data_IF_300713968782
#
_entry.id   IF_300713968782
#
_cell.length_a   1.000
_cell.length_b   1.000
_cell.length_c   1.000
_cell.angle_alpha   90.00
_cell.angle_beta   90.00
_cell.angle_gamma   90.00
#
_symmetry.space_group_name_H-M   'P 1'
#
loop_
_entity.id
_entity.type
_entity.pdbx_description
1 polymer ?
#
# COMPACT_ATOMS: atom_id res chain seq x y z
N UNK A 1 19.84 28.41 -7.91
CA UNK A 1 20.06 27.25 -7.94
C UNK A 1 19.01 26.23 -7.95
N UNK A 2 18.39 25.86 -8.91
CA UNK A 2 16.98 24.95 -8.56
C UNK A 2 17.12 23.66 -8.06
N UNK A 3 16.32 22.86 -7.34
CA UNK A 3 16.36 22.03 -7.04
C UNK A 3 15.60 20.66 -7.63
N UNK A 4 16.98 19.83 -7.37
CA UNK A 4 16.25 18.84 -9.03
C UNK A 4 15.64 17.59 -8.23
N UNK A 5 14.47 17.78 -7.46
CA UNK A 5 13.73 16.92 -6.87
C UNK A 5 13.07 16.45 -7.59
N UNK A 6 13.01 15.31 -8.45
CA UNK A 6 11.79 14.49 -9.10
C UNK A 6 11.35 13.49 -8.33
N UNK A 7 9.98 14.23 -7.74
CA UNK A 7 9.07 14.21 -6.44
C UNK A 7 7.50 14.23 -6.43
N UNK A 8 6.45 13.49 -6.88
CA UNK A 8 5.03 14.36 -6.67
C UNK A 8 4.47 15.50 -5.93
N UNK A 9 5.15 15.13 -4.63
CA UNK A 9 5.25 15.77 -3.80
C UNK A 9 6.60 16.77 -3.27
N UNK A 10 6.98 18.25 -2.75
CA UNK A 10 8.08 18.47 -2.80
C UNK A 10 7.61 19.36 -1.56
N UNK A 11 8.13 19.45 -0.34
CA UNK A 11 8.30 19.85 0.69
C UNK A 11 9.56 20.27 1.37
N UNK A 12 10.08 21.19 1.46
CA UNK A 12 11.67 21.69 1.86
C UNK A 12 11.46 21.77 3.37
N UNK A 13 12.52 21.01 4.15
CA UNK A 13 12.80 21.52 5.41
C UNK A 13 14.21 22.66 5.69
N UNK A 14 12.77 23.84 6.75
CA UNK A 14 13.80 25.01 6.55
C UNK A 14 15.21 25.03 7.40
N UNK A 15 15.93 24.09 7.89
CA UNK A 15 16.97 24.21 8.34
C UNK A 15 17.66 22.53 7.81
N UNK A 16 17.21 22.03 7.19
CA UNK A 16 18.11 21.21 6.48
C UNK A 16 17.81 21.26 4.87
N UNK A 17 18.31 21.69 4.53
CA UNK A 17 17.94 22.08 2.68
C UNK A 17 17.99 21.47 1.52
N UNK A 18 18.68 19.96 2.12
CA UNK A 18 19.45 18.92 1.46
C UNK A 18 17.19 17.90 1.93
N UNK A 19 16.54 18.34 2.78
CA UNK A 19 15.66 17.26 3.17
C UNK A 19 14.26 17.86 2.22
N UNK A 20 13.82 16.69 1.84
CA UNK A 20 12.39 16.95 1.16
C UNK A 20 11.55 16.11 2.13
N UNK A 21 10.58 16.39 2.94
CA UNK A 21 9.70 15.97 3.79
C UNK A 21 8.36 14.72 2.82
N UNK A 22 7.92 15.07 1.58
CA UNK A 22 7.68 14.48 1.01
C UNK A 22 8.18 13.30 0.09
N UNK A 23 9.53 13.11 0.35
CA UNK A 23 9.87 11.72 -0.21
C UNK A 23 9.39 10.50 -0.07
N UNK A 24 8.64 10.27 1.25
CA UNK A 24 8.23 9.24 1.38
C UNK A 24 7.06 8.96 0.98
N UNK A 25 5.81 10.02 0.31
CA UNK A 25 4.68 9.93 -0.70
C UNK A 25 4.44 9.14 -1.69
N UNK A 26 4.31 7.57 -1.53
CA UNK A 26 3.96 6.68 -2.48
C UNK A 26 2.82 8.07 -3.86
N UNK A 27 3.06 7.02 -4.77
CA UNK A 27 2.10 7.99 -6.25
C UNK A 27 0.74 7.71 -5.70
N UNK A 28 0.42 6.13 -5.29
CA UNK A 28 -0.40 6.20 -4.99
C UNK A 28 -1.69 7.54 -3.58
N UNK A 29 -0.29 7.23 -2.97
CA UNK A 29 -0.83 8.26 -1.44
C UNK A 29 -0.90 9.56 -1.82
N UNK A 30 0.38 10.29 -2.90
CA UNK A 30 -0.37 11.73 -3.83
C UNK A 30 -1.58 11.81 -4.38
N UNK A 31 -2.08 10.75 -4.99
CA UNK A 31 -3.25 10.80 -5.78
C UNK A 31 -4.18 10.77 -4.23
N UNK A 32 -4.23 10.01 -3.38
CA UNK A 32 -5.30 9.53 -2.59
C UNK A 32 -5.38 11.33 -2.07
N UNK A 33 -4.56 11.90 -1.25
CA UNK A 33 -3.58 13.15 -1.13
C UNK A 33 -4.61 14.70 -2.04
N UNK A 34 -4.40 14.48 -2.80
CA UNK A 34 -5.08 15.80 -4.45
C UNK A 34 -6.33 15.24 -4.14
N UNK A 35 -6.94 14.26 -3.90
CA UNK A 35 -8.21 13.96 -4.76
C UNK A 35 -8.85 14.20 -3.38
N UNK A 36 -8.50 13.85 -1.83
CA UNK A 36 -9.08 14.60 -0.66
C UNK A 36 -9.35 16.18 -1.05
N UNK A 37 -7.66 16.72 -1.37
CA UNK A 37 -7.77 18.27 -1.11
C UNK A 37 -9.13 18.76 -2.25
N UNK A 38 -9.21 18.09 -3.56
CA UNK A 38 -10.24 18.22 -4.32
C UNK A 38 -11.83 18.07 -4.28
N UNK A 39 -12.09 16.94 -3.73
CA UNK A 39 -13.23 17.01 -2.74
C UNK A 39 -13.33 17.69 -1.80
N UNK A 40 -12.58 18.33 -0.59
CA UNK A 40 -12.72 19.29 0.60
C UNK A 40 -13.09 20.83 -0.07
N UNK A 41 -12.42 21.26 -1.30
CA UNK A 41 -12.49 22.09 -2.01
C UNK A 41 -13.52 22.47 -2.36
N UNK A 42 -14.14 21.64 -3.05
CA UNK A 42 -16.05 21.34 -3.72
C UNK A 42 -16.87 21.60 -2.18
N UNK A 43 -16.35 20.59 -1.41
CA UNK A 43 -17.54 20.94 -0.15
C UNK A 43 -17.72 22.14 0.61
N UNK A 44 -16.60 22.92 0.75
CA UNK A 44 -16.01 23.84 1.48
C UNK A 44 -16.39 25.29 0.72
N UNK A 45 -16.12 25.29 -0.35
CA UNK A 45 -16.94 26.50 -1.28
C UNK A 45 -18.50 26.46 -1.72
N UNK A 46 -19.27 25.02 -1.56
CA UNK A 46 -20.35 24.50 -2.10
C UNK A 46 -20.86 24.50 -0.59
N UNK A 47 -22.25 25.43 -1.11
CA UNK A 47 -23.38 25.52 0.18
C UNK A 47 -24.07 24.65 1.02
N UNK A 48 -24.03 23.21 -0.16
CA UNK A 48 -25.76 22.34 -0.18
C UNK A 48 -24.97 21.73 1.31
N UNK A 49 -23.62 21.26 1.70
CA UNK A 49 -23.89 20.82 3.27
C UNK A 49 -24.07 21.61 4.25
N UNK A 50 -24.01 22.73 4.41
CA UNK A 50 -24.44 24.23 5.02
C UNK A 50 -25.60 24.34 4.89
N UNK A 51 -26.75 24.10 3.84
CA UNK A 51 -27.62 24.55 3.61
C UNK A 51 -28.59 23.26 4.76
N UNK A 52 -28.14 22.14 3.97
CA UNK A 52 -28.98 21.13 4.84
C UNK A 52 -28.95 21.00 6.14
N UNK A 53 -27.25 21.32 6.90
CA UNK A 53 -26.96 21.18 7.89
C UNK A 53 -28.10 22.09 8.72
N UNK A 54 -28.23 23.44 8.50
CA UNK A 54 -28.85 25.02 8.90
C UNK A 54 -30.61 24.30 8.50
N UNK A 55 -30.96 23.94 7.92
CA UNK A 55 -32.36 23.58 7.95
C UNK A 55 -32.28 22.43 8.97
N UNK A 56 -31.92 21.55 8.52
CA UNK A 56 -32.37 20.27 10.01
C UNK A 56 -31.85 21.12 11.33
N UNK A 57 -31.43 22.38 11.57
CA UNK A 57 -31.80 23.07 12.50
C UNK A 57 -32.40 23.95 12.53
N UNK A 58 -33.74 24.07 11.53
CA UNK A 58 -34.48 25.62 11.45
C UNK A 58 -33.77 26.32 11.99
N UNK A 59 -32.87 26.86 11.30
CA UNK A 59 -31.87 28.23 10.99
C UNK A 59 -31.86 28.52 9.63
N UNK A 60 -32.33 30.01 9.32
CA UNK A 60 -32.25 30.43 8.14
C UNK A 60 -30.76 30.27 7.94
N UNK A 61 -31.40 30.14 5.91
CA UNK A 61 -29.55 29.36 5.63
C UNK A 61 -29.07 30.71 4.87
N UNK A 62 -29.12 32.14 4.50
CA UNK A 62 -29.08 33.06 4.02
C UNK A 62 -28.40 33.54 5.13
N UNK A 63 -28.11 33.41 6.64
CA UNK A 63 -27.31 34.51 7.66
C UNK A 63 -25.89 33.16 7.53
N UNK A 64 -25.15 33.98 8.82
CA UNK A 64 -23.86 33.15 9.12
C UNK A 64 -24.29 32.51 9.48
N UNK A 65 -23.06 31.56 10.12
CA UNK A 65 -22.94 30.42 10.83
C UNK A 65 -22.85 31.06 12.06
N UNK A 66 -24.32 30.53 12.94
CA UNK A 66 -24.15 30.97 14.26
C UNK A 66 -23.23 30.11 15.15
N UNK A 67 -22.16 30.82 15.90
CA UNK A 67 -20.87 30.04 16.41
C UNK A 67 -21.32 28.65 17.06
N UNK A 68 -22.34 28.55 18.05
CA UNK A 68 -22.85 27.21 18.96
C UNK A 68 -23.06 26.17 18.13
N UNK A 69 -22.77 26.21 16.32
CA UNK A 69 -22.88 25.29 15.39
C UNK A 69 -21.74 24.80 14.68
N UNK A 70 -20.58 25.91 15.01
CA UNK A 70 -19.12 25.46 13.62
C UNK A 70 -18.58 24.26 14.51
N UNK A 71 -18.98 23.91 15.75
CA UNK A 71 -17.95 23.00 15.62
C UNK A 71 -18.66 21.49 15.05
N UNK A 72 -19.83 21.44 15.66
CA UNK A 72 -20.82 20.69 15.31
C UNK A 72 -21.11 20.46 13.29
N UNK A 73 -20.67 21.21 13.24
CA UNK A 73 -20.76 21.61 11.11
C UNK A 73 -19.42 21.22 10.92
N UNK A 74 -18.28 21.81 11.82
CA UNK A 74 -17.47 21.25 11.42
C UNK A 74 -17.00 19.61 11.39
N UNK A 75 -17.58 18.95 12.30
CA UNK A 75 -17.56 17.45 12.26
C UNK A 75 -18.81 16.82 11.18
N UNK A 76 -19.50 17.30 11.17
CA UNK A 76 -20.68 16.82 9.58
C UNK A 76 -19.50 17.22 8.47
N UNK A 77 -19.47 18.28 8.33
CA UNK A 77 -18.38 18.76 6.85
C UNK A 77 -16.54 17.56 6.36
N UNK A 78 -15.73 17.69 7.60
CA UNK A 78 -15.30 16.79 7.58
C UNK A 78 -14.96 15.30 7.21
N UNK A 79 -16.71 14.86 8.17
CA UNK A 79 -16.90 13.69 7.52
C UNK A 79 -17.19 13.13 6.23
N UNK A 80 -18.19 14.13 5.15
CA UNK A 80 -18.54 14.31 4.50
C UNK A 80 -17.09 14.88 3.44
N UNK A 81 -16.30 15.48 3.70
CA UNK A 81 -15.03 15.73 2.53
C UNK A 81 -14.20 13.84 2.60
N UNK A 82 -14.28 12.92 3.54
CA UNK A 82 -13.94 11.57 3.12
C UNK A 82 -14.17 11.21 2.10
N UNK A 83 -12.73 10.50 1.77
CA UNK A 83 -12.82 9.70 0.34
C UNK A 83 -12.71 8.17 0.54
N UNK A 84 -12.51 7.65 1.75
CA UNK A 84 -12.55 6.43 2.36
C UNK A 84 -11.29 6.20 2.62
N UNK A 85 -10.25 5.02 3.16
CA UNK A 85 -9.44 4.83 3.90
C UNK A 85 -8.32 5.15 2.79
N UNK A 86 -7.08 5.52 4.09
CA UNK A 86 -5.95 6.22 3.12
C UNK A 86 -4.84 4.51 2.51
N UNK A 87 -4.24 4.95 1.29
CA UNK A 87 -3.77 3.34 0.64
C UNK A 87 -2.67 2.92 2.06
N UNK A 88 -2.39 1.63 2.01
CA UNK A 88 -1.84 0.99 2.94
C UNK A 88 -0.35 0.32 2.20
N UNK A 89 0.15 0.54 1.33
CA UNK A 89 0.71 0.18 0.23
C UNK A 89 2.31 -0.43 0.67
N UNK A 90 2.85 0.53 1.49
CA UNK A 90 4.04 0.70 2.07
C UNK A 90 4.25 -0.31 3.21
N UNK A 91 2.65 -0.50 4.13
CA UNK A 91 2.92 -0.75 5.55
C UNK A 91 2.98 -2.39 6.19
N UNK A 92 3.53 -2.74 6.69
CA UNK A 92 3.82 -3.72 7.20
C UNK A 92 2.48 -4.84 7.26
N UNK A 93 2.26 -5.59 6.90
CA UNK A 93 1.25 -6.19 7.00
C UNK A 93 0.10 -6.88 8.56
N UNK A 94 1.32 -6.64 9.30
CA UNK A 94 0.94 -7.17 10.78
C UNK A 94 0.70 -6.15 11.31
N UNK A 95 1.87 -5.07 11.72
CA UNK A 95 1.75 -3.84 12.27
C UNK A 95 1.26 -2.55 11.94
N UNK A 96 1.19 -2.05 10.50
CA UNK A 96 0.54 -1.06 9.76
C UNK A 96 1.70 0.00 10.07
N UNK A 97 2.93 -0.53 10.29
CA UNK A 97 3.61 0.32 10.46
C UNK A 97 5.26 0.27 9.18
N UNK A 98 5.94 1.25 8.56
CA UNK A 98 6.51 1.64 7.25
C UNK A 98 8.19 0.64 7.90
N UNK A 99 8.95 0.65 6.75
CA UNK A 99 10.52 0.25 7.47
C UNK A 99 11.05 -1.25 7.70
N UNK A 100 10.12 -2.23 7.53
CA UNK A 100 10.82 -3.28 8.18
C UNK A 100 9.81 -4.38 7.34
N UNK A 101 10.09 -5.51 6.45
CA UNK A 101 9.86 -6.51 6.43
C UNK A 101 9.16 -7.52 7.70
N UNK A 102 7.94 -8.13 7.23
CA UNK A 102 6.95 -8.52 7.90
C UNK A 102 7.80 -9.87 8.97
N UNK A 103 8.50 -10.45 7.93
CA UNK A 103 9.27 -11.65 9.12
C UNK A 103 10.25 -10.45 10.09
N UNK A 104 10.38 -9.67 10.16
CA UNK A 104 11.14 -8.73 11.06
C UNK A 104 10.24 -7.97 12.12
N UNK A 105 9.18 -8.25 11.67
CA UNK A 105 7.95 -7.20 12.68
C UNK A 105 8.09 -7.89 13.75
N UNK A 106 8.38 -6.53 15.03
CA UNK A 106 8.40 -6.89 16.29
C UNK A 106 7.09 -7.37 16.75
N UNK A 107 5.80 -7.23 16.36
CA UNK A 107 4.52 -7.67 16.38
C UNK A 107 4.70 -9.20 16.29
N UNK A 108 4.98 -9.66 15.37
CA UNK A 108 5.86 -11.19 15.27
C UNK A 108 6.49 -12.16 15.63
N UNK A 109 7.67 -11.25 16.33
CA UNK A 109 7.91 -11.69 17.49
C UNK A 109 7.41 -12.27 18.71
N UNK A 110 6.76 -12.01 19.00
CA UNK A 110 5.45 -12.24 20.60
C UNK A 110 4.84 -14.12 19.77
N UNK A 111 4.99 -14.37 18.57
CA UNK A 111 4.09 -15.63 18.17
C UNK A 111 5.78 -16.25 17.71
N UNK A 112 6.48 -17.45 18.66
CA UNK A 112 7.24 -18.37 18.20
C UNK A 112 8.06 -17.95 16.64
N UNK A 113 8.97 -17.62 16.89
CA UNK A 113 10.08 -17.40 15.52
C UNK A 113 10.19 -18.86 15.54
N UNK A 114 9.00 -19.04 13.98
CA UNK A 114 9.98 -20.13 13.24
C UNK A 114 11.24 -20.39 12.89
N UNK A 115 12.02 -21.30 12.31
CA UNK A 115 13.36 -21.13 12.24
C UNK A 115 13.50 -20.79 10.74
N UNK A 116 14.71 -19.77 10.53
CA UNK A 116 14.91 -19.33 9.48
C UNK A 116 15.13 -20.58 8.46
N UNK A 117 14.58 -20.40 7.16
CA UNK A 117 14.69 -21.46 6.14
C UNK A 117 16.22 -21.54 5.92
N UNK A 118 16.96 -20.71 6.19
CA UNK A 118 18.51 -20.54 6.28
C UNK A 118 19.05 -21.86 7.25
N UNK A 119 18.23 -22.51 8.47
CA UNK A 119 18.50 -22.99 9.56
C UNK A 119 17.95 -24.77 9.28
N UNK A 120 17.19 -24.44 8.08
CA UNK A 120 16.36 -26.14 7.64
C UNK A 120 17.68 -26.55 6.55
N UNK A 121 18.68 -25.43 6.08
CA UNK A 121 18.89 -26.22 5.20
C UNK A 121 20.35 -26.56 5.82
N UNK A 122 21.44 -26.09 6.87
CA UNK A 122 22.89 -26.61 7.45
C UNK A 122 22.17 -28.09 8.27
N UNK A 123 20.53 -28.19 8.73
CA UNK A 123 20.10 -29.37 9.42
C UNK A 123 20.24 -30.84 8.42
N UNK A 124 20.34 -30.31 7.38
CA UNK A 124 19.68 -31.21 6.60
C UNK A 124 21.22 -32.23 6.39
N UNK A 125 22.49 -31.21 6.14
CA UNK A 125 23.55 -31.91 5.86
C UNK A 125 24.72 -32.14 6.99
N UNK A 126 23.94 -32.62 8.38
CA UNK A 126 25.14 -33.03 9.77
C UNK A 126 24.90 -34.35 10.10
N UNK A 127 24.40 -35.08 9.15
CA UNK A 127 24.28 -36.60 9.17
C UNK A 127 24.59 -37.34 8.32
N UNK A 128 26.26 -37.40 8.17
CA UNK A 128 26.64 -38.91 7.86
C UNK A 128 28.19 -38.34 6.89
N UNK A 129 29.39 -38.77 8.53
CA UNK A 129 30.35 -39.21 7.41
C UNK A 129 30.38 -40.74 7.78
N UNK A 130 30.40 -41.12 6.54
CA UNK A 130 31.36 -42.50 6.46
C UNK A 130 31.48 -43.02 5.05
N UNK A 131 32.20 -42.90 4.28
CA UNK A 131 33.35 -43.04 2.96
C UNK A 131 32.80 -44.70 2.76
N UNK A 132 32.52 -44.87 1.27
CA UNK A 132 32.67 -45.73 0.23
C UNK A 132 32.46 -45.63 -1.27
N UNK A 133 32.79 -45.09 -1.90
CA UNK A 133 32.40 -45.37 -3.47
C UNK A 133 32.30 -46.69 -4.02
N UNK A 134 31.06 -46.82 -4.67
CA UNK A 134 30.87 -48.18 -5.13
C UNK A 134 29.49 -47.93 -6.48
N UNK A 135 30.20 -47.66 -7.84
CA UNK A 135 29.49 -47.98 -9.37
C UNK A 135 27.73 -48.17 -9.23
N UNK A 136 27.14 -47.68 -9.96
CA UNK A 136 26.08 -48.68 -11.16
C UNK A 136 24.99 -47.54 -11.23
N UNK A 137 24.32 -47.32 -12.27
CA UNK A 137 23.33 -46.54 -13.02
C UNK A 137 22.32 -46.91 -12.73
N UNK A 138 21.44 -46.06 -12.46
CA UNK A 138 19.84 -46.77 -13.54
C UNK A 138 18.69 -45.66 -13.06
N UNK A 139 17.94 -45.58 -14.08
CA UNK A 139 17.14 -44.38 -14.29
C UNK A 139 15.57 -44.69 -13.90
N UNK A 140 14.63 -43.48 -13.76
CA UNK A 140 13.18 -43.90 -13.45
C UNK A 140 12.82 -43.69 -12.42
N UNK A 141 11.40 -43.70 -11.43
CA UNK A 141 10.30 -43.36 -11.95
C UNK A 141 9.22 -42.77 -10.60
N UNK A 142 8.39 -41.75 -11.08
CA UNK A 142 7.45 -40.84 -10.58
C UNK A 142 6.71 -42.25 -9.70
N UNK A 143 6.15 -41.81 -8.45
CA UNK A 143 4.54 -42.36 -7.85
C UNK A 143 4.02 -41.12 -7.37
N UNK A 144 3.17 -40.76 -7.64
CA UNK A 144 1.76 -39.56 -7.17
C UNK A 144 1.18 -40.19 -5.94
N UNK A 145 0.47 -39.57 -5.19
CA UNK A 145 -0.94 -39.60 -4.40
C UNK A 145 -0.62 -38.15 -3.76
N UNK A 146 -1.64 -36.96 -3.61
CA UNK A 146 -3.25 -37.19 -3.94
C UNK A 146 -3.22 -35.74 -3.87
N UNK A 147 -3.59 -34.42 -4.66
CA UNK A 147 -5.03 -34.11 -4.81
C UNK A 147 -5.24 -33.06 -4.01
N UNK A 148 -5.47 -32.00 -4.62
CA UNK A 148 -5.50 -30.33 -4.65
C UNK A 148 -5.13 -28.93 -5.46
N UNK A 149 -6.07 -28.95 -6.64
CA UNK A 149 -6.17 -27.76 -7.24
C UNK A 149 -4.62 -26.99 -7.72
N UNK A 150 -4.70 -27.68 -9.52
CA UNK A 150 -4.28 -26.74 -10.58
C UNK A 150 -4.39 -25.45 -10.95
N UNK A 151 -4.16 -24.00 -10.96
CA UNK A 151 -4.14 -23.09 -11.50
C UNK A 151 -3.13 -22.63 -12.29
N UNK A 152 -3.47 -22.70 -13.56
CA UNK A 152 -2.46 -22.62 -14.86
C UNK A 152 -2.57 -21.18 -14.83
N UNK A 153 -1.66 -20.57 -14.34
CA UNK A 153 -0.98 -19.04 -14.83
C UNK A 153 -0.91 -19.24 -16.23
N UNK A 154 -1.37 -19.13 -17.24
CA UNK A 154 -0.98 -19.04 -18.64
C UNK A 154 0.30 -17.59 -18.82
N UNK A 155 1.41 -18.07 -19.28
CA UNK A 155 2.34 -17.00 -19.60
C UNK A 155 1.61 -16.77 -20.75
N UNK A 156 1.37 -14.93 -20.78
CA UNK A 156 1.53 -13.69 -22.07
C UNK A 156 2.60 -13.50 -22.12
N UNK A 157 2.55 -14.39 -24.32
CA UNK A 157 3.57 -14.12 -25.05
C UNK A 157 3.16 -12.70 -25.53
N UNK A 158 4.28 -11.79 -26.05
CA UNK A 158 4.58 -10.66 -26.54
C UNK A 158 4.02 -10.98 -27.79
N UNK A 159 2.66 -9.81 -28.89
CA UNK A 159 2.75 -10.18 -30.01
C UNK A 159 4.44 -9.29 -30.43
N UNK A 160 4.56 -10.02 -31.71
CA UNK A 160 5.99 -9.06 -32.45
C UNK A 160 5.07 -7.94 -33.17
N UNK A 161 5.93 -7.11 -33.22
CA UNK A 161 5.57 -5.71 -33.99
C UNK A 161 5.46 -6.31 -35.58
N UNK A 162 4.77 -5.79 -36.21
CA UNK A 162 5.02 -4.72 -37.86
C UNK A 162 4.56 -5.86 -39.08
N UNK A 163 3.22 -5.42 -39.46
CA UNK A 163 3.37 -5.48 -41.00
C UNK A 163 2.18 -4.61 -41.59
N UNK A 164 2.35 -3.47 -42.47
CA UNK A 164 1.74 -3.11 -43.20
C UNK A 164 0.68 -3.73 -44.84
N UNK A 165 -0.59 -2.76 -44.72
CA UNK A 165 -1.02 -2.97 -46.46
C UNK A 165 -1.64 -3.90 -46.19
N UNK A 166 -3.44 -4.60 -46.76
CA UNK A 166 -4.00 -3.39 -48.10
C UNK A 166 -4.85 -2.99 -48.04
N UNK A 167 -5.86 -2.41 -48.59
CA UNK A 167 -7.21 -2.22 -49.39
C UNK A 167 -7.98 -1.63 -48.13
#
# INVERSE_FOLDING_TARGET
MEKDWNRSLCIEDPFDLCHNLGSGVSRKMFVFIVRNIHNSRKLFMLSDVRRAFLEGRKVATDHEMPLRFSDEYAVVLLRKCQMGPAPTDRQCRICHRIGHFAEACQKSANGQRAPRRSELWTKRTAISHTTTPRSGYVFGTRINANQGDRVFYRRNERPPRGMRSFE
#
